data_IF_652039824702
#
_entry.id   IF_652039824702
#
_cell.length_a   1.000
_cell.length_b   1.000
_cell.length_c   1.000
_cell.angle_alpha   90.00
_cell.angle_beta   90.00
_cell.angle_gamma   90.00
#
_symmetry.space_group_name_H-M   'P 1'
#
loop_
_entity.id
_entity.type
_entity.pdbx_description
1 polymer ?
#
# COMPACT_ATOMS: atom_id res chain seq x y z
N UNK A 1 25.31 2.88 14.17
CA UNK A 1 25.01 1.31 13.26
C UNK A 1 23.84 0.95 14.02
N UNK A 2 22.67 0.56 14.34
CA UNK A 2 21.55 -0.40 14.60
C UNK A 2 19.85 0.21 14.19
N UNK A 3 19.81 0.74 13.38
CA UNK A 3 18.20 1.09 13.51
C UNK A 3 17.43 0.03 12.73
N UNK A 4 17.40 -1.05 13.28
CA UNK A 4 17.21 -2.34 12.72
C UNK A 4 15.85 -3.07 13.51
N UNK A 5 14.85 -2.83 14.83
CA UNK A 5 13.70 -3.08 15.47
C UNK A 5 12.74 -2.89 15.02
N UNK A 6 12.31 -1.46 14.93
CA UNK A 6 11.78 -0.66 14.82
C UNK A 6 10.23 -0.62 13.62
N UNK A 7 11.14 -0.38 12.34
CA UNK A 7 10.68 -0.57 11.05
C UNK A 7 9.55 -1.96 11.01
N UNK A 8 9.89 -3.11 11.52
CA UNK A 8 8.98 -4.32 11.04
C UNK A 8 7.87 -4.18 12.37
N UNK A 9 8.10 -3.68 13.51
CA UNK A 9 7.01 -3.05 14.39
C UNK A 9 5.56 -2.63 14.15
N UNK A 10 6.19 -1.52 13.37
CA UNK A 10 5.03 -0.66 12.14
C UNK A 10 4.31 -0.97 11.35
N UNK A 11 5.36 -1.55 10.19
CA UNK A 11 4.29 -2.30 8.94
C UNK A 11 3.33 -3.44 9.84
N UNK A 12 3.96 -4.07 10.88
CA UNK A 12 2.48 -5.06 11.58
C UNK A 12 1.24 -4.50 12.34
N UNK A 13 1.74 -3.44 12.79
CA UNK A 13 0.65 -2.03 13.63
C UNK A 13 -0.19 -1.56 12.49
N UNK A 14 0.51 -1.27 11.05
CA UNK A 14 -0.19 -0.56 9.90
C UNK A 14 -1.67 -1.62 9.44
N UNK A 15 -1.01 -3.06 9.38
CA UNK A 15 -2.17 -4.11 9.33
C UNK A 15 -2.97 -4.31 10.34
N UNK A 16 -2.59 -4.82 11.16
CA UNK A 16 -3.29 -4.45 12.31
C UNK A 16 -4.59 -3.48 12.88
N UNK A 17 -3.86 -2.27 12.30
CA UNK A 17 -5.02 -1.14 12.33
C UNK A 17 -6.02 -1.47 11.20
N UNK A 18 -5.73 -1.93 10.04
CA UNK A 18 -6.30 -2.01 8.61
C UNK A 18 -7.75 -3.45 9.10
N UNK A 19 -6.87 -4.03 9.78
CA UNK A 19 -7.96 -5.40 10.42
C UNK A 19 -8.77 -5.06 10.95
N UNK A 20 -8.60 -3.90 12.16
CA UNK A 20 -9.49 -3.46 12.92
C UNK A 20 -10.56 -2.49 12.63
N UNK A 21 -10.27 -1.76 11.51
CA UNK A 21 -11.36 -0.92 10.28
C UNK A 21 -12.44 -2.20 9.85
N UNK A 22 -12.70 -3.26 9.30
CA UNK A 22 -12.93 -3.78 8.78
C UNK A 22 -12.87 -5.23 8.59
N UNK A 23 -13.70 -6.21 9.42
CA UNK A 23 -13.53 -7.32 9.26
C UNK A 23 -14.37 -8.46 8.38
N UNK A 24 -15.74 -7.71 8.03
CA UNK A 24 -16.62 -9.26 7.19
C UNK A 24 -16.90 -7.82 5.75
N UNK A 25 -16.83 -8.51 4.86
CA UNK A 25 -17.24 -8.26 3.25
C UNK A 25 -18.46 -8.54 3.24
N UNK A 26 -19.41 -7.66 2.83
CA UNK A 26 -20.96 -8.24 3.16
C UNK A 26 -21.71 -8.47 1.30
N UNK A 27 -22.03 -9.31 1.36
CA UNK A 27 -22.69 -10.14 0.21
C UNK A 27 -23.04 -9.14 -0.58
N UNK A 28 -23.54 -7.75 -0.24
CA UNK A 28 -24.32 -7.25 -1.15
C UNK A 28 -23.35 -6.57 -1.80
N UNK A 29 -22.16 -6.19 -1.33
CA UNK A 29 -20.44 -5.89 -2.46
C UNK A 29 -19.89 -6.23 -3.19
N UNK A 30 -20.54 -7.80 -3.74
CA UNK A 30 -20.15 -8.93 -4.55
C UNK A 30 -19.63 -8.45 -5.96
N UNK A 31 -21.07 -7.63 -6.51
CA UNK A 31 -21.28 -7.24 -7.43
C UNK A 31 -19.07 -6.07 -7.65
N UNK A 32 -19.47 -5.44 -7.11
CA UNK A 32 -18.11 -4.27 -7.32
C UNK A 32 -17.18 -4.83 -6.41
N UNK A 33 -16.96 -5.85 -5.73
CA UNK A 33 -15.26 -6.71 -5.93
C UNK A 33 -15.17 -7.63 -7.39
N UNK A 34 -15.95 -8.19 -8.04
CA UNK A 34 -15.85 -8.63 -9.27
C UNK A 34 -15.86 -7.17 -10.47
N UNK A 35 -16.20 -6.17 -10.25
CA UNK A 35 -16.12 -5.13 -11.06
C UNK A 35 -14.47 -5.11 -10.95
N UNK A 36 -14.19 -4.74 -9.64
CA UNK A 36 -13.20 -4.62 -9.27
C UNK A 36 -11.85 -5.52 -9.80
N UNK A 37 -12.14 -7.09 -9.67
CA UNK A 37 -11.56 -7.69 -10.59
C UNK A 37 -10.92 -8.02 -11.74
N UNK A 38 -12.05 -7.48 -12.45
CA UNK A 38 -11.96 -7.30 -13.87
C UNK A 38 -11.48 -6.12 -14.39
N UNK A 39 -11.24 -5.02 -13.58
CA UNK A 39 -10.13 -3.95 -13.81
C UNK A 39 -9.19 -4.60 -13.28
N UNK A 40 -8.44 -5.30 -12.66
CA UNK A 40 -7.21 -5.80 -12.36
C UNK A 40 -6.50 -7.02 -13.09
N UNK A 41 -7.17 -7.12 -14.50
CA UNK A 41 -6.80 -8.43 -15.18
C UNK A 41 -5.64 -8.42 -16.01
N UNK A 42 -4.95 -7.07 -15.57
CA UNK A 42 -3.49 -7.13 -15.96
C UNK A 42 -2.27 -6.63 -15.06
N UNK A 43 -2.33 -6.51 -13.77
CA UNK A 43 -1.28 -6.34 -13.10
C UNK A 43 -1.20 -7.72 -12.13
N UNK A 44 -0.56 -8.83 -12.59
CA UNK A 44 0.28 -9.34 -12.17
C UNK A 44 1.49 -8.73 -11.11
N UNK A 45 1.60 -8.61 -9.78
CA UNK A 45 1.79 -7.81 -9.07
C UNK A 45 3.99 -8.92 -9.24
N UNK A 46 4.42 -9.42 -9.86
CA UNK A 46 5.58 -9.97 -9.66
C UNK A 46 6.94 -9.09 -9.77
N UNK A 47 6.86 -8.63 -8.36
CA UNK A 47 8.60 -8.18 -8.29
C UNK A 47 9.47 -9.05 -8.78
N UNK A 48 9.92 -8.49 -10.05
CA UNK A 48 11.61 -9.03 -10.13
C UNK A 48 12.64 -8.76 -9.44
N UNK A 49 13.24 -10.07 -9.16
CA UNK A 49 14.35 -10.24 -8.52
C UNK A 49 15.22 -8.96 -8.19
N UNK A 50 15.72 -8.14 -9.34
CA UNK A 50 16.30 -7.31 -9.64
C UNK A 50 15.96 -5.97 -8.89
N UNK A 51 14.78 -5.69 -8.51
CA UNK A 51 14.51 -4.78 -8.27
C UNK A 51 15.11 -4.15 -6.47
N UNK A 52 15.10 -2.40 -6.19
CA UNK A 52 15.25 -2.45 -5.06
C UNK A 52 13.70 -2.53 -4.03
N UNK A 53 13.64 -3.44 -3.35
CA UNK A 53 12.65 -3.87 -2.48
C UNK A 53 12.55 -2.65 -1.39
N UNK A 54 13.18 -2.30 -0.89
CA UNK A 54 13.25 -0.60 -0.52
C UNK A 54 12.35 0.26 -0.59
N UNK A 55 12.62 1.02 -2.46
CA UNK A 55 11.96 1.85 -2.92
C UNK A 55 10.30 1.06 -3.67
N UNK A 56 10.16 0.02 -3.65
CA UNK A 56 9.22 -0.53 -3.84
C UNK A 56 8.66 -0.42 -2.81
N UNK A 57 8.87 -0.65 -1.05
CA UNK A 57 7.58 -0.64 -0.50
C UNK A 57 7.49 0.47 -0.01
N UNK A 58 8.46 1.67 -0.15
CA UNK A 58 8.33 3.39 -0.20
C UNK A 58 7.00 3.29 -1.30
N UNK A 59 7.21 3.50 -2.44
CA UNK A 59 6.48 3.85 -3.11
C UNK A 59 4.60 3.28 -2.90
N UNK A 60 4.77 1.36 -2.28
CA UNK A 60 3.31 1.06 -2.19
C UNK A 60 3.06 1.77 -1.10
N UNK A 61 3.97 1.99 0.51
CA UNK A 61 3.29 2.74 0.88
C UNK A 61 2.72 4.40 0.97
N UNK A 62 3.49 5.08 0.12
CA UNK A 62 3.35 6.08 -0.38
C UNK A 62 1.36 6.36 -1.39
N UNK A 63 1.59 5.53 -1.66
CA UNK A 63 0.16 5.39 -3.08
C UNK A 63 -0.89 4.82 -1.86
N UNK A 64 -0.40 3.88 -0.67
CA UNK A 64 -1.34 4.05 -0.06
C UNK A 64 -1.87 4.86 0.74
N UNK A 65 -0.91 5.60 1.26
CA UNK A 65 -0.82 7.04 2.12
C UNK A 65 -2.00 7.82 1.64
N UNK A 66 -1.69 8.01 -0.13
CA UNK A 66 -2.55 8.77 -0.80
C UNK A 66 -4.24 8.12 -0.86
N UNK A 67 -4.30 6.82 -1.49
CA UNK A 67 -5.99 6.59 -1.26
C UNK A 67 -6.72 6.99 0.33
N UNK A 68 -5.54 6.71 0.96
CA UNK A 68 -6.36 6.65 2.69
C UNK A 68 -6.70 8.51 3.04
N UNK A 69 -6.02 8.91 2.17
CA UNK A 69 -6.27 10.70 2.47
C UNK A 69 -7.65 10.93 1.80
N UNK A 70 -7.98 10.23 0.96
CA UNK A 70 -9.32 10.72 -0.19
C UNK A 70 -10.23 10.66 0.98
N UNK A 71 -11.53 10.88 0.07
CA UNK A 71 -13.03 10.89 0.52
C UNK A 71 -13.41 9.46 1.34
N UNK A 72 -13.18 9.40 2.88
CA UNK A 72 -13.80 8.54 3.86
C UNK A 72 -14.88 8.33 4.42
N UNK A 73 -15.82 9.33 3.82
CA UNK A 73 -16.90 9.62 4.53
C UNK A 73 -18.03 8.50 4.95
N UNK A 74 -18.07 7.76 3.62
CA UNK A 74 -19.10 6.71 3.51
C UNK A 74 -18.55 5.47 4.25
N UNK A 75 -17.41 5.41 4.92
CA UNK A 75 -16.69 4.21 4.83
C UNK A 75 -17.33 3.22 6.44
N UNK A 76 -18.32 3.88 6.98
CA UNK A 76 -18.28 3.44 8.37
C UNK A 76 -17.14 3.12 9.53
N UNK A 77 -16.00 3.72 8.70
CA UNK A 77 -15.04 3.59 10.15
C UNK A 77 -14.44 4.00 10.79
N UNK A 78 -13.75 3.60 11.97
CA UNK A 78 -14.16 4.33 13.36
C UNK A 78 -12.70 5.78 12.75
N UNK A 79 -12.53 6.75 13.13
CA UNK A 79 -12.17 7.87 12.52
C UNK A 79 -10.68 7.46 13.41
N UNK A 80 -10.78 7.54 14.56
CA UNK A 80 -9.34 7.29 15.28
C UNK A 80 -8.63 6.10 14.93
N UNK A 81 -8.88 5.00 14.07
CA UNK A 81 -8.20 4.30 13.68
C UNK A 81 -7.69 4.38 12.18
N UNK A 82 -8.57 5.45 11.66
CA UNK A 82 -8.04 6.02 10.41
C UNK A 82 -6.85 7.02 10.48
N UNK A 83 -7.16 7.85 11.38
CA UNK A 83 -5.92 8.74 11.95
C UNK A 83 -4.55 8.11 12.50
N UNK A 84 -4.66 6.85 13.33
CA UNK A 84 -3.87 6.27 13.70
C UNK A 84 -3.56 5.63 12.67
N UNK A 85 -3.98 4.57 11.80
CA UNK A 85 -3.67 4.00 10.46
C UNK A 85 -2.42 5.30 9.68
N UNK A 86 -3.16 5.99 9.18
CA UNK A 86 -2.57 7.65 8.29
C UNK A 86 -1.00 7.66 9.01
N UNK A 87 -1.07 8.12 10.64
CA UNK A 87 0.07 8.52 11.30
C UNK A 87 1.05 7.26 11.26
N UNK A 88 0.49 5.87 11.13
CA UNK A 88 1.73 4.89 11.01
C UNK A 88 2.03 4.48 9.76
N UNK A 89 1.48 5.21 8.14
CA UNK A 89 1.96 5.41 7.41
C UNK A 89 3.21 6.25 7.10
N UNK A 90 2.73 7.32 7.59
CA UNK A 90 3.34 8.54 7.38
C UNK A 90 5.27 8.19 8.14
N UNK A 91 5.02 7.98 9.56
CA UNK A 91 6.18 7.42 9.99
C UNK A 91 7.12 6.27 9.59
N UNK A 92 6.27 5.71 9.01
CA UNK A 92 7.32 4.65 8.06
C UNK A 92 7.85 5.14 6.59
N UNK A 93 6.68 5.30 5.43
CA UNK A 93 7.19 6.26 4.91
C UNK A 93 8.75 7.40 4.85
N UNK A 94 8.67 7.98 5.96
CA UNK A 94 9.56 9.00 6.54
C UNK A 94 11.19 8.29 6.83
N UNK A 95 11.05 7.36 7.47
CA UNK A 95 12.02 6.67 7.55
C UNK A 95 12.75 5.57 6.53
N UNK A 96 12.07 5.63 5.37
CA UNK A 96 12.57 4.73 4.42
C UNK A 96 12.78 6.14 3.57
N UNK A 97 12.59 7.17 3.35
CA UNK A 97 12.47 8.12 3.01
C UNK A 97 14.57 8.62 3.12
N UNK A 98 14.41 8.43 4.63
CA UNK A 98 16.11 9.04 5.05
C UNK A 98 16.96 7.77 5.00
N UNK A 99 16.89 6.41 4.71
CA UNK A 99 17.42 5.40 4.57
C UNK A 99 18.01 5.00 2.71
N UNK A 100 16.69 5.58 2.34
CA UNK A 100 16.94 5.09 0.50
C UNK A 100 17.81 6.61 -0.09
N UNK A 101 17.66 7.83 0.89
CA UNK A 101 18.46 9.53 0.38
C UNK A 101 19.80 8.81 0.78
N UNK A 102 20.14 8.27 1.74
CA UNK A 102 21.34 7.88 2.25
C UNK A 102 22.20 6.76 1.28
N UNK A 103 21.80 5.74 0.89
CA UNK A 103 21.52 5.03 -0.31
C UNK A 103 22.17 5.58 -1.45
N UNK A 104 21.50 6.48 -1.97
CA UNK A 104 21.54 6.93 -2.83
C UNK A 104 22.98 7.92 -3.33
N UNK A 105 23.11 8.64 -1.86
CA UNK A 105 24.46 9.20 -1.94
C UNK A 105 25.69 8.36 -1.55
N UNK A 106 25.30 7.30 -1.57
CA UNK A 106 26.88 6.56 -1.18
C UNK A 106 26.97 5.42 -2.61
N UNK A 107 25.54 5.82 -3.21
CA UNK A 107 25.51 4.59 -4.65
C UNK A 107 24.68 5.69 -6.12
N UNK A 108 25.02 5.52 -6.88
CA UNK A 108 24.53 6.18 -8.09
C UNK A 108 23.24 5.09 -8.83
N UNK A 109 22.36 5.15 -7.80
CA UNK A 109 21.33 4.15 -7.47
C UNK A 109 19.60 4.64 -8.46
N UNK A 110 20.00 5.50 -9.97
CA UNK A 110 18.94 5.47 -10.87
C UNK A 110 19.28 4.69 -11.75
N UNK A 111 18.44 3.37 -12.05
CA UNK A 111 18.60 2.54 -12.97
C UNK A 111 16.98 2.63 -13.75
N UNK A 112 17.16 2.09 -15.14
CA UNK A 112 15.59 1.94 -15.85
C UNK A 112 14.74 1.27 -15.12
N UNK A 113 15.30 -0.25 -14.37
CA UNK A 113 14.72 -1.12 -13.36
C UNK A 113 13.63 -0.17 -12.46
N UNK A 114 14.03 0.67 -11.72
CA UNK A 114 13.68 1.52 -10.79
C UNK A 114 12.40 2.11 -11.34
N UNK A 115 13.13 2.98 -12.30
CA UNK A 115 11.55 3.92 -13.20
C UNK A 115 10.47 3.09 -13.52
N UNK A 116 10.56 1.21 -13.99
CA UNK A 116 9.59 0.72 -14.08
C UNK A 116 9.35 0.29 -13.15
N UNK A 117 9.55 -0.19 -12.24
CA UNK A 117 8.77 -0.52 -10.70
C UNK A 117 7.64 0.77 -10.39
N UNK A 118 8.27 1.62 -10.42
CA UNK A 118 7.82 3.11 -10.03
C UNK A 118 6.52 3.30 -10.90
N UNK A 119 6.82 2.63 -11.74
CA UNK A 119 5.45 2.91 -12.64
C UNK A 119 4.91 2.13 -12.89
N UNK A 120 5.06 0.82 -12.59
CA UNK A 120 3.90 -0.31 -12.42
C UNK A 120 3.00 -0.28 -11.15
N UNK A 121 3.62 0.36 -9.86
CA UNK A 121 3.08 0.56 -8.80
C UNK A 121 2.27 1.73 -8.92
N UNK A 122 2.57 2.57 -9.58
CA UNK A 122 1.58 3.56 -9.42
C UNK A 122 0.14 3.78 -10.66
N UNK A 123 0.65 2.90 -11.76
CA UNK A 123 -0.20 2.86 -12.81
C UNK A 123 -1.21 1.35 -12.18
N UNK A 124 -0.89 0.55 -11.03
CA UNK A 124 -1.59 -0.17 -10.06
C UNK A 124 -2.81 0.63 -9.41
N UNK A 125 -2.57 2.14 -8.47
CA UNK A 125 -2.98 2.60 -7.75
C UNK A 125 -3.99 3.39 -8.42
N UNK A 126 -3.42 3.94 -9.55
CA UNK A 126 -4.08 4.72 -10.34
C UNK A 126 -5.42 4.10 -11.32
N UNK A 127 -5.35 2.60 -10.74
CA UNK A 127 -6.71 1.63 -11.15
C UNK A 127 -7.60 1.87 -9.91
N UNK A 128 -7.15 1.68 -8.76
CA UNK A 128 -7.71 1.57 -7.54
C UNK A 128 -8.50 3.13 -7.17
N UNK A 129 -7.58 3.77 -7.78
CA UNK A 129 -8.08 5.27 -7.79
C UNK A 129 -9.49 5.61 -8.35
N UNK A 130 -9.31 5.18 -10.23
CA UNK A 130 -10.39 5.28 -10.44
C UNK A 130 -11.41 4.28 -10.52
N UNK A 131 -11.45 3.18 -9.74
CA UNK A 131 -12.12 2.32 -9.32
C UNK A 131 -13.10 3.40 -8.36
N UNK A 132 -12.52 3.40 -6.99
CA UNK A 132 -12.98 4.53 -6.27
C UNK A 132 -14.04 6.02 -6.64
N UNK A 133 -13.34 6.67 -7.78
CA UNK A 133 -13.92 7.43 -8.39
C UNK A 133 -15.09 7.18 -9.02
N UNK A 134 -15.34 5.97 -9.95
CA UNK A 134 -16.67 5.17 -10.48
C UNK A 134 -17.76 5.02 -9.47
N UNK A 135 -16.96 4.09 -8.71
CA UNK A 135 -17.75 3.78 -7.30
C UNK A 135 -18.49 4.98 -6.93
N UNK A 136 -18.25 6.36 -6.86
CA UNK A 136 -18.70 7.05 -5.91
C UNK A 136 -18.10 6.91 -4.52
N UNK A 137 -17.01 6.65 -4.12
CA UNK A 137 -16.40 6.36 -3.02
C UNK A 137 -17.75 5.45 -2.10
N UNK A 138 -18.50 4.30 -2.63
CA UNK A 138 -19.34 3.41 -2.17
C UNK A 138 -19.00 3.29 -0.94
N UNK A 139 -19.51 2.66 0.24
CA UNK A 139 -19.25 1.95 1.36
C UNK A 139 -18.77 0.54 0.20
N UNK A 140 -18.91 -0.03 -0.44
CA UNK A 140 -18.71 -1.11 -1.27
C UNK A 140 -17.40 -1.01 -1.90
N UNK A 141 -17.22 -0.20 -2.33
CA UNK A 141 -16.08 0.63 -3.28
C UNK A 141 -14.84 0.24 -2.06
N UNK A 142 -15.40 0.87 -1.12
CA UNK A 142 -14.54 0.71 0.05
C UNK A 142 -14.04 -0.86 0.97
N UNK A 143 -14.87 -1.01 0.72
CA UNK A 143 -14.62 -2.59 1.34
C UNK A 143 -14.05 -3.53 0.23
N UNK A 144 -13.78 -3.54 -1.08
CA UNK A 144 -12.95 -4.03 -1.82
C UNK A 144 -11.84 -3.56 -1.85
N UNK A 145 -11.77 -1.87 -2.04
CA UNK A 145 -10.15 -1.80 -1.40
C UNK A 145 -9.42 -2.03 -0.32
N UNK A 146 -10.44 -2.26 0.63
CA UNK A 146 -9.73 -2.63 2.02
C UNK A 146 -9.47 -3.64 2.54
N UNK A 147 -10.25 -4.73 1.55
CA UNK A 147 -9.32 -6.37 1.22
C UNK A 147 -7.87 -5.61 0.79
N UNK A 148 -7.95 -5.05 -0.33
CA UNK A 148 -6.91 -4.84 -1.50
C UNK A 148 -5.72 -4.45 -0.87
N UNK A 149 -6.03 -3.53 0.24
CA UNK A 149 -4.93 -2.77 1.00
C UNK A 149 -4.39 -4.13 1.62
N UNK A 150 -5.23 -4.77 2.34
CA UNK A 150 -4.43 -5.73 3.29
C UNK A 150 -3.18 -6.73 2.32
N UNK A 151 -3.64 -7.03 1.44
CA UNK A 151 -2.88 -7.64 -0.10
C UNK A 151 -1.83 -7.36 -0.21
N UNK A 152 -1.89 -5.86 -0.51
CA UNK A 152 -0.53 -4.75 -0.61
C UNK A 152 0.03 -4.63 0.58
N UNK A 153 -0.12 -5.01 1.89
CA UNK A 153 0.32 -5.17 3.04
C UNK A 153 1.34 -6.58 3.59
N UNK A 154 0.79 -7.58 2.67
CA UNK A 154 1.04 -8.94 2.99
C UNK A 154 2.05 -9.04 1.71
N UNK A 155 2.38 -8.38 0.97
CA UNK A 155 3.35 -8.17 -0.26
C UNK A 155 4.53 -7.42 -0.07
N UNK A 156 4.34 -6.50 1.23
CA UNK A 156 5.08 -5.18 1.85
C UNK A 156 6.02 -6.29 2.68
N UNK A 157 5.44 -7.12 3.38
CA UNK A 157 6.05 -7.90 4.56
C UNK A 157 6.97 -9.12 3.67
N UNK A 158 6.11 -9.63 2.82
CA UNK A 158 6.86 -10.91 1.59
C UNK A 158 8.56 -9.68 1.19
N UNK A 159 8.16 -8.84 0.77
CA UNK A 159 9.28 -7.68 0.12
C UNK A 159 10.50 -7.85 1.34
N UNK A 160 9.96 -7.24 2.07
CA UNK A 160 10.80 -7.42 3.51
C UNK A 160 11.64 -7.91 4.22
N UNK A 161 10.92 -9.31 3.73
CA UNK A 161 11.79 -10.68 4.38
C UNK A 161 12.84 -10.99 3.19
N UNK A 162 12.75 -10.77 1.83
CA UNK A 162 13.99 -10.55 0.90
C UNK A 162 15.00 -9.79 1.35
N UNK A 163 14.86 -8.62 1.99
CA UNK A 163 15.40 -7.54 2.19
C UNK A 163 16.47 -8.05 3.53
N UNK A 164 15.82 -9.32 4.36
CA UNK A 164 16.54 -9.46 5.49
C UNK A 164 17.48 -11.11 5.09
N UNK A 165 17.47 -11.32 4.06
CA UNK A 165 18.45 -12.39 3.18
C UNK A 165 19.51 -11.88 2.40
#
# INVERSE_FOLDING_TARGET
PHHKPQSHLWALLCLELLEKMSRNFPSQCENERTAFKSTQDIVQFSFSQKENAKVTIQEILQEIFTIFSKNLTQTSWDGSLIVRFQNGLYQQIHRLEEYVQMEKELTSLESEDLHLTNWTVKKYFQGIDAFLKEKQYSQCAWKVIHMEMQRCFLLIEELRKRLKN
#
